data_IF_999337509982
#
_entry.id   IF_999337509982
#
_cell.length_a   1.000
_cell.length_b   1.000
_cell.length_c   1.000
_cell.angle_alpha   90.00
_cell.angle_beta   90.00
_cell.angle_gamma   90.00
#
_symmetry.space_group_name_H-M   'P 1'
#
loop_
_entity.id
_entity.type
_entity.pdbx_description
1 polymer ?
#
# COMPACT_ATOMS: atom_id res chain seq x y z
N UNK A 1 -60.24 5.98 32.88
CA UNK A 1 -61.48 5.47 32.85
C UNK A 1 -62.33 6.06 31.90
N UNK A 2 -62.50 5.12 30.66
CA UNK A 2 -63.02 5.44 29.34
C UNK A 2 -62.61 4.45 28.49
N UNK A 3 -63.34 3.32 28.25
CA UNK A 3 -63.13 1.82 27.69
C UNK A 3 -64.38 2.18 26.47
N UNK A 4 -64.13 2.19 25.04
CA UNK A 4 -65.61 1.89 24.16
C UNK A 4 -65.05 1.52 22.82
N UNK A 5 -65.42 0.77 22.13
CA UNK A 5 -65.38 -0.69 21.47
C UNK A 5 -65.09 -0.82 20.34
N UNK A 6 -64.89 -2.35 20.21
CA UNK A 6 -65.18 -3.52 18.78
C UNK A 6 -66.12 -2.89 18.04
N UNK A 7 -65.76 -2.84 16.17
CA UNK A 7 -66.60 -2.71 15.56
C UNK A 7 -65.95 -3.77 14.36
N UNK A 8 -66.56 -5.61 14.63
CA UNK A 8 -66.23 -6.35 13.49
C UNK A 8 -67.07 -6.35 12.29
N UNK A 9 -66.99 -6.43 10.99
CA UNK A 9 -66.94 -6.57 9.89
C UNK A 9 -67.17 -7.84 8.99
N UNK A 10 -67.69 -8.77 9.24
CA UNK A 10 -67.23 -10.05 8.19
C UNK A 10 -67.80 -10.00 6.90
N UNK A 11 -67.20 -10.25 5.79
CA UNK A 11 -67.78 -10.81 4.73
C UNK A 11 -67.15 -10.96 3.49
N UNK A 12 -67.00 -11.74 2.67
CA UNK A 12 -67.78 -12.80 2.38
C UNK A 12 -66.76 -13.70 1.02
N UNK A 13 -66.39 -14.76 1.14
CA UNK A 13 -65.96 -16.02 0.31
C UNK A 13 -66.45 -15.79 -1.23
N UNK A 14 -65.50 -15.75 -2.08
CA UNK A 14 -65.92 -16.07 -3.63
C UNK A 14 -64.78 -16.85 -3.90
N UNK A 15 -64.73 -18.46 -4.24
CA UNK A 15 -64.14 -19.49 -4.67
C UNK A 15 -64.22 -19.79 -6.16
N UNK A 16 -63.62 -19.13 -7.06
CA UNK A 16 -63.32 -19.68 -8.67
C UNK A 16 -62.03 -21.27 -8.93
N UNK A 17 -62.96 -22.48 -9.12
CA UNK A 17 -61.17 -23.37 -9.55
C UNK A 17 -61.12 -23.00 -10.97
N UNK A 18 -59.96 -23.22 -10.86
CA UNK A 18 -59.75 -23.79 -12.39
C UNK A 18 -58.38 -22.94 -13.02
N UNK A 19 -57.49 -23.98 -13.20
CA UNK A 19 -56.79 -24.84 -13.81
C UNK A 19 -55.03 -24.85 -13.22
N UNK A 20 -55.10 -26.19 -13.04
CA UNK A 20 -53.22 -26.23 -12.63
C UNK A 20 -53.12 -26.87 -14.41
N UNK A 21 -51.66 -25.96 -14.42
CA UNK A 21 -50.66 -26.08 -15.39
C UNK A 21 -49.41 -26.38 -14.90
N UNK A 22 -48.55 -27.51 -15.13
CA UNK A 22 -47.51 -28.05 -14.49
C UNK A 22 -46.28 -26.72 -14.55
N UNK A 23 -45.62 -26.60 -13.50
CA UNK A 23 -44.36 -25.12 -13.63
C UNK A 23 -43.64 -25.36 -14.66
N UNK A 24 -43.40 -24.44 -15.51
CA UNK A 24 -42.43 -24.96 -16.60
C UNK A 24 -40.95 -23.88 -15.37
N UNK A 25 -40.28 -24.83 -15.41
CA UNK A 25 -38.70 -24.72 -15.02
C UNK A 25 -38.33 -23.69 -15.79
N UNK A 26 -38.00 -22.86 -15.85
CA UNK A 26 -37.28 -21.81 -16.40
C UNK A 26 -35.77 -22.35 -15.80
N UNK A 27 -35.02 -22.57 -16.69
CA UNK A 27 -33.77 -22.47 -16.50
C UNK A 27 -32.83 -21.50 -16.59
N UNK A 28 -31.97 -21.30 -16.01
CA UNK A 28 -31.23 -19.78 -15.13
C UNK A 28 -30.62 -19.95 -16.56
N UNK A 29 -30.53 -18.49 -17.34
CA UNK A 29 -30.27 -17.99 -18.65
C UNK A 29 -28.70 -18.12 -18.26
N UNK A 30 -27.58 -18.76 -18.94
CA UNK A 30 -26.36 -18.93 -18.97
C UNK A 30 -25.86 -17.04 -19.03
N UNK A 31 -25.23 -16.79 -17.93
CA UNK A 31 -24.09 -15.82 -17.93
C UNK A 31 -23.12 -15.47 -18.80
N UNK A 32 -23.46 -15.01 -20.02
CA UNK A 32 -22.67 -15.47 -20.83
C UNK A 32 -21.38 -14.23 -20.08
N UNK A 33 -19.88 -14.62 -20.14
CA UNK A 33 -18.54 -14.03 -19.22
C UNK A 33 -18.17 -12.50 -20.42
N UNK A 34 -18.84 -12.02 -18.89
CA UNK A 34 -18.53 -10.46 -20.15
C UNK A 34 -17.28 -10.23 -20.46
N UNK A 35 -16.65 -9.84 -21.39
CA UNK A 35 -15.60 -9.69 -21.78
C UNK A 35 -14.65 -8.56 -20.57
N UNK A 36 -13.98 -9.03 -20.17
CA UNK A 36 -13.16 -7.76 -19.47
C UNK A 36 -12.04 -7.59 -20.14
N UNK A 37 -12.69 -6.38 -21.38
CA UNK A 37 -11.87 -5.77 -21.79
C UNK A 37 -10.74 -5.11 -20.66
N UNK A 38 -9.52 -5.08 -20.68
CA UNK A 38 -8.29 -4.22 -20.08
C UNK A 38 -8.82 -3.03 -21.18
N UNK A 39 -9.23 -1.87 -20.31
CA UNK A 39 -9.52 -0.42 -20.61
C UNK A 39 -8.09 -0.32 -20.48
N UNK A 40 -6.81 -0.87 -20.90
CA UNK A 40 -5.50 0.19 -20.60
C UNK A 40 -5.70 1.61 -21.13
N UNK A 41 -6.96 2.34 -20.70
CA UNK A 41 -6.83 3.51 -20.40
C UNK A 41 -5.35 4.37 -20.41
N UNK A 42 -4.58 4.46 -21.36
CA UNK A 42 -2.91 4.98 -21.67
C UNK A 42 -3.34 5.50 -20.52
N UNK A 43 -2.49 5.73 -19.47
CA UNK A 43 -1.68 6.94 -18.89
C UNK A 43 -0.92 7.43 -19.97
N UNK A 44 -1.36 8.53 -20.33
CA UNK A 44 -0.67 9.33 -21.64
C UNK A 44 0.70 9.31 -20.69
N UNK A 45 2.04 8.85 -20.86
CA UNK A 45 3.14 8.92 -20.31
C UNK A 45 3.82 10.04 -20.77
N UNK A 46 3.51 11.34 -19.81
CA UNK A 46 4.66 12.77 -20.09
C UNK A 46 5.71 12.02 -19.72
N UNK A 47 6.42 11.81 -21.27
CA UNK A 47 7.74 10.88 -21.60
C UNK A 47 8.49 12.66 -21.32
N UNK A 48 8.98 13.53 -20.20
CA UNK A 48 9.85 14.05 -20.32
C UNK A 48 10.71 13.10 -20.31
N UNK A 49 11.83 13.49 -20.68
CA UNK A 49 12.98 12.39 -20.97
C UNK A 49 13.80 12.69 -19.85
N UNK A 50 13.82 12.17 -18.66
CA UNK A 50 14.74 11.69 -17.68
C UNK A 50 15.48 11.07 -17.87
N UNK A 51 16.83 11.28 -17.80
CA UNK A 51 17.83 10.49 -18.07
C UNK A 51 18.19 9.65 -17.11
N UNK A 52 18.10 8.52 -17.51
CA UNK A 52 18.30 7.46 -16.95
C UNK A 52 17.40 6.03 -16.30
N UNK A 53 17.20 4.67 -16.17
CA UNK A 53 16.64 4.04 -15.02
C UNK A 53 17.46 4.19 -13.64
N UNK A 54 16.23 4.03 -12.24
CA UNK A 54 16.75 4.09 -11.55
C UNK A 54 17.41 3.41 -10.94
N UNK A 55 18.33 3.13 -10.11
CA UNK A 55 19.65 2.40 -10.14
C UNK A 55 19.56 1.30 -9.46
N UNK A 56 19.32 -0.24 -10.29
CA UNK A 56 19.05 -1.63 -10.23
C UNK A 56 19.64 -1.59 -8.18
N UNK A 57 19.11 -2.71 -7.38
CA UNK A 57 19.43 -2.94 -6.12
C UNK A 57 19.48 -4.52 -6.37
N UNK A 58 20.02 -5.08 -5.79
CA UNK A 58 20.74 -6.82 -5.76
C UNK A 58 19.80 -8.03 -5.45
N UNK A 59 18.54 -7.63 -5.01
CA UNK A 59 17.56 -8.61 -4.72
C UNK A 59 16.34 -8.17 -6.04
N UNK A 60 16.33 -8.08 -6.81
CA UNK A 60 14.75 -7.51 -7.46
C UNK A 60 14.01 -5.88 -6.67
N UNK A 61 14.99 -5.45 -5.72
CA UNK A 61 14.42 -3.80 -5.29
C UNK A 61 15.87 -3.28 -5.77
N UNK A 62 15.34 -2.33 -5.78
CA UNK A 62 16.02 -0.88 -6.06
C UNK A 62 16.46 0.49 -5.29
N UNK A 63 16.88 1.20 -5.79
CA UNK A 63 17.21 2.63 -4.97
C UNK A 63 15.85 3.30 -5.50
N UNK A 64 15.29 4.35 -4.56
CA UNK A 64 14.20 5.20 -4.96
C UNK A 64 14.72 6.10 -5.60
N UNK A 65 15.97 6.50 -5.22
CA UNK A 65 16.61 7.60 -6.06
C UNK A 65 18.37 7.31 -6.41
N UNK A 66 18.58 8.30 -7.59
CA UNK A 66 19.96 8.35 -7.77
C UNK A 66 20.78 9.57 -6.62
N UNK A 67 20.58 9.83 -5.24
CA UNK A 67 21.76 10.19 -4.36
C UNK A 67 22.16 9.07 -3.29
N UNK A 68 22.76 9.87 -2.91
CA UNK A 68 23.60 9.27 -1.83
C UNK A 68 22.81 9.10 -0.24
N UNK A 69 22.88 7.82 0.16
CA UNK A 69 22.35 7.63 2.16
C UNK A 69 23.33 8.29 3.06
N UNK A 70 22.70 9.17 3.50
CA UNK A 70 23.35 10.57 4.33
C UNK A 70 23.10 9.54 5.85
N UNK A 71 21.97 9.07 5.83
CA UNK A 71 21.66 8.41 7.44
C UNK A 71 20.91 7.06 7.22
N UNK A 72 21.85 6.25 7.88
CA UNK A 72 21.25 4.71 7.97
C UNK A 72 20.38 4.21 9.07
N UNK A 73 20.04 3.48 9.16
CA UNK A 73 19.06 2.92 9.52
C UNK A 73 18.97 2.27 11.18
N UNK A 74 18.46 2.79 12.37
CA UNK A 74 18.73 2.74 13.58
C UNK A 74 17.54 2.29 14.51
N UNK A 75 17.04 1.08 14.63
CA UNK A 75 16.31 0.93 15.13
C UNK A 75 16.08 1.45 16.91
N UNK A 76 15.26 2.50 16.83
CA UNK A 76 14.50 3.01 18.08
C UNK A 76 14.76 1.53 19.42
N UNK A 77 15.29 1.91 20.38
CA UNK A 77 15.40 0.91 21.62
C UNK A 77 13.87 0.83 22.09
N UNK A 78 12.51 1.26 21.77
CA UNK A 78 11.14 1.58 22.08
C UNK A 78 10.74 1.64 21.52
N UNK A 79 9.29 1.39 21.18
CA UNK A 79 8.39 1.66 19.88
C UNK A 79 8.57 3.31 19.74
N UNK A 80 8.46 4.51 20.60
CA UNK A 80 8.85 5.53 20.38
C UNK A 80 9.66 6.32 20.55
N UNK A 81 10.86 5.18 20.74
CA UNK A 81 11.91 6.09 20.87
C UNK A 81 12.63 6.44 19.89
N UNK A 82 13.80 7.74 20.18
CA UNK A 82 14.52 8.20 18.84
C UNK A 82 15.02 6.89 18.28
N UNK A 83 15.38 7.35 16.95
CA UNK A 83 16.10 6.25 16.15
C UNK A 83 15.30 6.44 14.37
N UNK A 84 16.00 5.75 13.33
CA UNK A 84 15.93 6.24 12.24
C UNK A 84 15.02 4.90 11.61
N UNK A 85 14.24 5.01 11.22
CA UNK A 85 13.48 3.75 10.57
C UNK A 85 13.69 3.31 9.38
N UNK A 86 14.23 4.08 8.78
CA UNK A 86 14.78 3.87 7.09
C UNK A 86 16.20 4.00 6.91
N UNK A 87 16.04 4.55 5.90
CA UNK A 87 17.65 5.81 5.01
C UNK A 87 16.76 7.03 5.01
N UNK A 88 17.80 7.73 5.09
CA UNK A 88 17.68 9.24 4.61
C UNK A 88 18.66 9.15 3.16
N UNK A 89 17.79 9.83 2.31
CA UNK A 89 18.69 10.39 0.95
C UNK A 89 19.03 11.80 1.20
N UNK A 90 20.35 12.00 0.38
CA UNK A 90 20.65 13.48 0.55
C UNK A 90 20.21 14.14 -0.85
N UNK A 91 19.36 14.36 -1.16
CA UNK A 91 18.17 15.21 -2.02
C UNK A 91 18.17 16.48 -1.89
N UNK A 92 18.35 17.11 -2.75
CA UNK A 92 17.77 18.48 -2.91
C UNK A 92 17.08 18.78 -3.59
N UNK A 93 16.17 18.44 -4.39
CA UNK A 93 14.73 18.42 -4.78
C UNK A 93 14.66 18.55 -6.32
N UNK A 94 13.89 18.25 -6.80
CA UNK A 94 13.35 17.99 -8.07
C UNK A 94 13.88 16.99 -8.75
N UNK A 95 14.43 16.04 -7.96
CA UNK A 95 15.13 14.37 -8.42
C UNK A 95 14.44 13.29 -8.54
N UNK A 96 14.27 12.87 -9.79
CA UNK A 96 13.59 11.57 -9.88
C UNK A 96 13.07 10.60 -8.90
N UNK A 97 11.93 10.08 -8.45
CA UNK A 97 11.97 8.83 -7.52
C UNK A 97 10.76 7.85 -8.03
N UNK A 98 11.57 6.68 -8.07
CA UNK A 98 11.17 5.49 -8.31
C UNK A 98 10.39 4.43 -7.67
N UNK A 99 9.97 3.57 -7.95
CA UNK A 99 9.30 2.37 -7.10
C UNK A 99 10.33 1.76 -6.93
N UNK A 100 10.59 1.47 -5.81
CA UNK A 100 11.53 0.44 -5.15
C UNK A 100 11.64 -0.87 -5.78
N UNK A 101 10.67 -1.18 -6.05
CA UNK A 101 10.38 -2.65 -6.55
C UNK A 101 8.94 -2.76 -7.24
N UNK A 102 8.41 -4.04 -7.98
CA UNK A 102 6.92 -4.46 -8.33
C UNK A 102 6.23 -4.63 -7.11
N UNK A 103 4.97 -3.84 -7.20
CA UNK A 103 3.62 -4.28 -6.18
C UNK A 103 2.24 -3.40 -6.80
N UNK A 104 1.73 -2.72 -5.59
CA UNK A 104 0.51 -2.18 -5.77
C UNK A 104 0.74 -1.08 -4.52
N UNK A 105 0.51 0.27 -4.92
CA UNK A 105 0.43 1.32 -4.45
C UNK A 105 -0.81 1.41 -3.49
N UNK A 106 -0.37 1.50 -1.74
CA UNK A 106 -1.28 1.11 -0.76
C UNK A 106 -1.64 2.57 -0.20
N UNK A 107 -1.01 3.75 -0.84
CA UNK A 107 -1.07 4.89 -0.38
C UNK A 107 -0.44 5.65 -1.00
N UNK A 108 -0.97 6.84 -1.24
CA UNK A 108 -0.36 8.45 -2.34
C UNK A 108 -1.19 9.45 -1.26
N UNK A 109 -0.26 10.10 -0.75
CA UNK A 109 -1.05 11.24 -0.42
C UNK A 109 0.24 12.27 0.65
N UNK A 110 -0.89 13.00 1.55
CA UNK A 110 -0.10 13.80 2.19
C UNK A 110 -0.29 13.01 3.95
N UNK A 111 1.03 13.14 4.75
CA UNK A 111 1.33 12.32 6.15
C UNK A 111 1.74 14.00 7.04
N UNK A 112 1.16 14.49 7.95
CA UNK A 112 1.73 15.42 8.78
C UNK A 112 2.30 16.68 7.16
N UNK A 113 2.10 17.16 6.74
CA UNK A 113 2.49 18.07 5.69
C UNK A 113 3.60 17.37 5.00
N UNK A 114 3.91 16.28 5.22
CA UNK A 114 5.06 15.27 3.72
C UNK A 114 4.76 14.67 2.79
N UNK A 115 5.02 14.39 1.60
CA UNK A 115 3.94 13.48 0.45
C UNK A 115 4.76 12.13 0.89
N UNK A 116 3.92 11.10 0.98
CA UNK A 116 3.95 9.89 0.84
C UNK A 116 3.61 9.01 0.20
N UNK A 117 4.58 8.00 -0.70
CA UNK A 117 4.19 7.07 -1.35
C UNK A 117 4.51 5.63 -0.64
N UNK A 118 3.36 4.65 -0.42
CA UNK A 118 3.42 3.22 0.18
C UNK A 118 3.28 2.51 -1.13
N UNK A 119 4.22 1.12 -1.05
CA UNK A 119 4.14 0.00 -1.63
C UNK A 119 3.97 -1.12 -1.33
N UNK A 120 2.70 -1.77 -1.67
CA UNK A 120 2.99 -2.98 -1.36
C UNK A 120 3.28 -4.13 -1.89
N UNK A 121 4.36 -5.14 -1.62
CA UNK A 121 5.28 -5.90 -2.76
C UNK A 121 4.65 -7.25 -2.26
N UNK A 122 3.82 -7.72 -1.68
CA UNK A 122 3.17 -8.51 -1.52
C UNK A 122 4.37 -9.78 -0.12
N UNK A 123 3.35 -10.83 0.66
CA UNK A 123 4.00 -11.61 2.24
C UNK A 123 4.26 -10.58 3.06
N UNK A 124 3.49 -9.39 2.85
CA UNK A 124 3.36 -8.43 4.46
C UNK A 124 4.71 -7.01 4.31
N UNK A 125 5.03 -7.16 2.72
CA UNK A 125 6.69 -6.22 3.01
C UNK A 125 5.98 -5.11 2.08
N UNK A 126 6.18 -3.43 2.56
CA UNK A 126 5.79 -2.60 2.38
C UNK A 126 7.25 -1.88 2.25
N UNK A 127 6.79 -0.98 1.48
CA UNK A 127 7.79 0.60 1.46
C UNK A 127 7.19 1.55 1.68
N UNK A 128 7.89 2.52 2.13
CA UNK A 128 7.27 3.63 2.36
C UNK A 128 8.01 4.54 1.92
N UNK A 129 7.94 5.87 0.34
CA UNK A 129 9.05 6.84 0.27
C UNK A 129 8.37 8.17 1.04
N UNK A 130 9.09 8.79 1.88
CA UNK A 130 8.43 10.07 2.39
C UNK A 130 9.28 11.03 1.92
N UNK A 131 8.75 12.52 1.83
CA UNK A 131 9.49 13.89 1.45
C UNK A 131 9.59 14.08 -0.02
N UNK A 132 8.22 13.66 -0.81
CA UNK A 132 7.99 14.04 -1.96
C UNK A 132 7.87 14.61 -2.39
N UNK A 133 7.75 15.94 -3.06
CA UNK A 133 7.59 16.91 -3.67
C UNK A 133 6.30 17.11 -4.75
N UNK A 134 6.36 15.85 -5.67
CA UNK A 134 5.02 15.56 -6.20
C UNK A 134 4.94 14.42 -6.16
N UNK A 135 3.57 14.08 -6.67
CA UNK A 135 3.22 12.64 -6.68
C UNK A 135 2.66 12.01 -7.76
N UNK A 136 3.59 11.18 -8.84
CA UNK A 136 2.98 10.76 -10.03
C UNK A 136 2.10 9.81 -9.94
N UNK A 137 1.58 9.08 -8.98
CA UNK A 137 0.56 7.42 -9.02
C UNK A 137 -0.64 7.98 -8.05
N UNK A 138 -1.21 7.13 -7.97
CA UNK A 138 -2.91 7.11 -7.10
C UNK A 138 -2.61 5.59 -6.07
N UNK A 139 -3.29 5.57 -4.61
CA UNK A 139 -4.08 4.44 -4.04
C UNK A 139 -4.54 3.33 -5.15
N UNK A 140 -4.22 2.36 -5.16
CA UNK A 140 -4.85 1.08 -5.76
C UNK A 140 -4.06 0.88 -7.02
N UNK A 141 -2.91 1.86 -7.86
CA UNK A 141 -2.07 1.37 -8.68
C UNK A 141 -1.25 0.81 -8.86
N UNK A 142 -0.99 -0.14 -9.83
CA UNK A 142 -0.09 -1.54 -10.04
C UNK A 142 0.95 -0.70 -10.76
N UNK A 143 2.42 -0.87 -10.26
CA UNK A 143 4.06 0.18 -10.44
C UNK A 143 4.60 -1.00 -10.65
N UNK A 144 5.75 -1.09 -11.76
CA UNK A 144 6.91 -2.02 -11.67
C UNK A 144 7.90 -1.38 -11.01
N UNK A 145 8.81 -2.39 -10.34
CA UNK A 145 10.12 -1.47 -10.01
C UNK A 145 11.32 -0.48 -10.90
N UNK A 146 11.42 0.19 -10.43
CA UNK A 146 11.74 1.39 -11.16
C UNK A 146 10.79 2.36 -11.57
N UNK A 147 9.68 2.02 -11.96
CA UNK A 147 8.46 3.08 -12.80
C UNK A 147 8.66 4.55 -11.65
N UNK A 148 8.36 5.76 -12.50
CA UNK A 148 8.88 6.79 -11.70
C UNK A 148 7.56 7.26 -10.85
N UNK A 149 7.52 7.07 -9.71
CA UNK A 149 6.14 7.97 -8.83
C UNK A 149 6.17 9.28 -8.22
N UNK A 150 7.08 9.63 -8.39
CA UNK A 150 6.70 11.28 -8.52
C UNK A 150 8.72 11.57 -7.93
N UNK A 151 8.53 12.82 -7.62
CA UNK A 151 10.08 13.80 -7.17
C UNK A 151 10.60 14.08 -6.30
N UNK A 152 11.25 14.04 -5.99
CA UNK A 152 12.14 14.39 -4.69
C UNK A 152 12.01 15.56 -4.08
N UNK A 153 11.64 15.79 -2.70
CA UNK A 153 12.12 17.70 -2.09
C UNK A 153 13.11 16.57 -1.46
N UNK A 154 13.47 18.46 -0.73
CA UNK A 154 15.30 17.85 0.23
C UNK A 154 14.86 16.95 1.39
N UNK A 155 15.91 16.09 1.44
CA UNK A 155 15.72 15.15 2.68
C UNK A 155 14.36 13.75 1.78
N UNK A 156 15.13 12.95 1.24
CA UNK A 156 13.98 12.05 0.85
C UNK A 156 14.39 10.86 2.33
N UNK A 157 13.17 10.12 2.13
CA UNK A 157 13.52 8.72 3.21
C UNK A 157 12.59 7.92 2.96
N UNK A 158 13.24 6.85 3.29
CA UNK A 158 12.51 4.83 2.24
C UNK A 158 12.45 4.37 3.49
N UNK A 159 11.76 3.52 3.65
CA UNK A 159 11.25 2.97 4.95
C UNK A 159 10.56 1.45 4.39
N UNK A 160 10.98 0.50 4.92
CA UNK A 160 10.60 -1.02 4.99
C UNK A 160 10.19 -1.42 6.21
N UNK A 161 8.94 -2.24 5.89
CA UNK A 161 7.75 -2.98 7.08
C UNK A 161 7.64 -4.18 6.45
N UNK A 162 7.96 -5.47 7.36
CA UNK A 162 7.69 -6.59 7.21
C UNK A 162 6.68 -6.73 8.25
N UNK A 163 5.46 -7.15 8.08
CA UNK A 163 4.14 -7.70 8.58
C UNK A 163 4.13 -6.19 9.76
N UNK A 164 4.63 -5.49 9.19
CA UNK A 164 4.54 -4.60 10.29
C UNK A 164 5.23 -3.35 11.29
N UNK A 165 6.33 -4.45 11.29
CA UNK A 165 7.90 -4.29 11.49
C UNK A 165 8.17 -4.04 11.23
N UNK A 166 9.41 -2.82 11.22
CA UNK A 166 10.84 -1.64 10.75
C UNK A 166 11.55 -2.95 10.23
N UNK A 167 12.32 -3.15 9.18
CA UNK A 167 13.32 -3.75 8.80
C UNK A 167 14.34 -2.37 8.25
N UNK A 168 15.77 -3.15 8.35
CA UNK A 168 16.54 -2.16 7.54
C UNK A 168 16.60 -2.29 5.67
N UNK A 169 16.55 -1.52 5.24
CA UNK A 169 17.06 -1.31 4.03
C UNK A 169 17.84 -2.12 3.48
N UNK A 170 18.80 -2.12 4.02
CA UNK A 170 20.11 -2.99 3.50
C UNK A 170 19.58 -4.54 3.63
N UNK A 171 18.89 -5.05 3.85
CA UNK A 171 18.84 -6.38 4.00
C UNK A 171 18.37 -6.66 2.69
N UNK A 172 17.55 -5.38 1.90
CA UNK A 172 16.51 -5.72 0.89
C UNK A 172 17.74 -5.00 -0.69
N UNK A 173 18.09 -4.02 -0.27
CA UNK A 173 18.36 -3.16 -1.33
C UNK A 173 20.02 -3.82 -1.75
N UNK A 174 20.62 -4.42 -0.43
CA UNK A 174 22.34 -4.66 -0.75
C UNK A 174 23.01 -3.63 -0.33
N UNK A 175 23.02 -3.45 0.54
CA UNK A 175 24.30 -2.66 1.43
C UNK A 175 25.33 -3.01 2.18
N UNK A 176 26.35 -2.40 2.51
CA UNK A 176 27.63 -2.59 3.82
C UNK A 176 26.87 -2.99 4.53
N UNK A 177 26.58 -4.21 5.61
CA UNK A 177 25.56 -4.50 6.89
C UNK A 177 26.55 -4.22 7.51
N UNK A 178 26.63 -3.21 8.51
CA UNK A 178 27.24 -2.71 9.21
C UNK A 178 26.70 -3.23 10.31
N UNK A 179 27.81 -4.43 11.53
CA UNK A 179 27.07 -4.69 12.19
C UNK A 179 27.04 -4.22 13.83
N UNK A 180 26.16 -3.60 13.93
CA UNK A 180 26.19 -2.72 15.23
C UNK A 180 26.19 -3.81 16.43
N UNK A 181 26.97 -3.51 17.12
CA UNK A 181 26.76 -4.39 18.33
C UNK A 181 25.98 -3.49 19.16
N UNK A 182 25.00 -4.21 19.60
CA UNK A 182 24.24 -3.60 20.55
C UNK A 182 24.35 -4.38 22.08
N UNK A 183 25.01 -3.49 22.92
CA UNK A 183 25.22 -3.79 24.31
C UNK A 183 23.89 -4.23 24.82
N UNK A 184 24.11 -5.75 24.83
CA UNK A 184 22.95 -6.38 25.68
C UNK A 184 23.12 -6.15 27.34
N UNK A 185 21.90 -5.58 28.18
CA UNK A 185 21.70 -5.38 29.21
C UNK A 185 22.52 -6.58 30.13
N UNK A 186 23.90 -7.06 30.79
CA UNK A 186 23.63 -7.89 31.50
C UNK A 186 22.37 -7.83 32.91
N UNK A 187 21.92 -8.75 32.55
CA UNK A 187 20.89 -9.19 34.35
C UNK A 187 21.76 -9.96 34.89
N UNK A 188 22.13 -8.94 35.96
CA UNK A 188 22.49 -9.05 37.02
C UNK A 188 21.65 -10.35 37.81
N UNK A 189 22.58 -11.35 37.84
CA UNK A 189 22.17 -12.59 38.55
C UNK A 189 21.65 -12.08 40.52
N UNK A 190 20.64 -12.40 40.45
CA UNK A 190 20.18 -11.70 42.14
C UNK A 190 21.22 -13.34 42.87
N UNK A 191 21.79 -13.10 43.21
CA UNK A 191 22.61 -13.53 44.12
C UNK A 191 21.50 -14.17 45.31
N UNK A 192 21.04 -15.72 45.37
CA UNK A 192 20.91 -15.55 46.59
C UNK A 192 21.48 -15.79 47.92
#
# INVERSE_FOLDING_TARGET
MKLHPFRTVAAAMLMTPGVTGPPRTAMPAAVAPVPVAAAHLGHASLSAEWPGPCREGTRGFQLPVDSAVIDHFRPPATRWGAGNRGWEFGTSGGERVCAVGSGVVTFAGQVAGRAVVSIGHGDGLVSSVTGLESVGVSTGDPVAGGEHIGTARAGLHLGFRLRGEYVDPATLLGGDLHAILVPVPHRAGRGG
#
